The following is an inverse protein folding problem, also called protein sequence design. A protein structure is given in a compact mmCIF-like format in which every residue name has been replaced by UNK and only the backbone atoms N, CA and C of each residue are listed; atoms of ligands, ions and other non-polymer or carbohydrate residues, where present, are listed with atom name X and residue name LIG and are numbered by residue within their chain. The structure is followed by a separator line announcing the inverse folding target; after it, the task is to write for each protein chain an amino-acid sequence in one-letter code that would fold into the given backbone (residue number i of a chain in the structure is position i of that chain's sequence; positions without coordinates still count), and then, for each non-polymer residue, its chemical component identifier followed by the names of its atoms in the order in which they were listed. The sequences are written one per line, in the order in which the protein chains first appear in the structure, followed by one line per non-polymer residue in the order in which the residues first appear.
data_IF_501893206684
#
_entry.id   IF_501893206684
#
_cell.length_a   1.000
_cell.length_b   1.000
_cell.length_c   1.000
_cell.angle_alpha   90.00
_cell.angle_beta   90.00
_cell.angle_gamma   90.00
#
_symmetry.space_group_name_H-M   'P 1'
#
loop_
_entity.id
_entity.type
_entity.pdbx_description
1 polymer ?
#
# COMPACT_ATOMS: atom_id res chain seq x y z
N UNK A 1 -8.24 -0.27 -5.61
CA UNK A 1 -7.08 -0.42 -5.24
C UNK A 1 -6.24 0.81 -6.13
N UNK A 2 -5.01 1.02 -5.71
CA UNK A 2 -4.16 2.37 -6.43
C UNK A 2 -3.11 1.20 -7.21
N UNK A 3 -2.62 1.84 -8.00
CA UNK A 3 -1.98 1.14 -9.38
C UNK A 3 -0.28 1.61 -8.99
N UNK A 4 0.56 0.08 -9.20
CA UNK A 4 2.23 0.70 -8.77
C UNK A 4 2.66 1.21 -9.45
N UNK A 5 2.41 1.94 -10.80
CA UNK A 5 2.70 2.99 -11.44
C UNK A 5 2.75 4.23 -10.37
N UNK A 6 1.39 4.56 -9.73
CA UNK A 6 1.44 5.92 -8.77
C UNK A 6 1.95 4.90 -7.79
N UNK A 7 2.03 3.96 -7.07
CA UNK A 7 2.66 4.14 -5.90
C UNK A 7 4.45 4.28 -5.93
N UNK A 8 5.13 3.67 -6.90
CA UNK A 8 6.23 3.93 -7.73
C UNK A 8 6.23 6.03 -7.71
N UNK A 9 5.60 6.46 -8.17
CA UNK A 9 5.80 7.60 -8.24
C UNK A 9 5.51 8.66 -6.78
N UNK A 10 4.47 7.92 -5.83
CA UNK A 10 4.59 8.60 -4.25
C UNK A 10 5.97 7.76 -3.52
N UNK A 11 6.07 6.88 -3.74
CA UNK A 11 7.06 6.33 -2.98
C UNK A 11 8.68 6.42 -2.90
N UNK A 12 8.75 6.69 -4.34
CA UNK A 12 10.34 7.52 -5.07
C UNK A 12 10.05 8.86 -5.51
N UNK A 13 9.32 9.96 -5.01
CA UNK A 13 8.94 11.18 -4.92
C UNK A 13 10.14 11.93 -4.89
N UNK A 14 11.01 11.60 -3.62
CA UNK A 14 11.81 12.16 -3.35
C UNK A 14 13.50 11.53 -3.52
N UNK A 15 14.32 11.47 -2.74
CA UNK A 15 15.65 11.17 -2.54
C UNK A 15 15.59 9.05 -2.47
N UNK A 16 14.68 8.80 -2.29
CA UNK A 16 13.85 6.93 -2.10
C UNK A 16 14.46 6.57 -3.13
N UNK A 17 14.74 5.42 -3.42
CA UNK A 17 15.30 4.38 -4.26
C UNK A 17 14.44 3.02 -4.11
N UNK A 18 13.25 3.05 -3.84
CA UNK A 18 12.69 2.00 -4.00
C UNK A 18 12.18 1.25 -5.12
N UNK A 19 12.85 -0.09 -4.97
CA UNK A 19 12.73 -1.18 -6.19
C UNK A 19 10.99 -1.69 -6.66
N UNK A 20 11.20 -2.15 -7.27
CA UNK A 20 9.63 -2.37 -8.27
C UNK A 20 8.96 -3.43 -6.75
N UNK A 21 9.74 -4.57 -6.55
CA UNK A 21 9.72 -5.47 -5.42
C UNK A 21 9.22 -4.91 -4.39
N UNK A 22 10.11 -4.18 -3.69
CA UNK A 22 9.88 -3.14 -2.45
C UNK A 22 8.54 -2.10 -2.50
N UNK A 23 8.21 -2.07 -3.44
CA UNK A 23 7.10 -1.25 -4.13
C UNK A 23 6.02 -2.09 -3.83
N UNK A 24 5.58 -2.99 -4.73
CA UNK A 24 5.42 -4.70 -4.01
C UNK A 24 4.83 -4.51 -3.17
N UNK A 25 5.92 -5.21 -2.21
CA UNK A 25 5.90 -5.34 -0.74
C UNK A 25 5.29 -4.59 0.09
N UNK A 26 5.46 -3.07 -0.18
CA UNK A 26 4.54 -2.14 0.96
C UNK A 26 3.37 -2.48 0.50
N UNK A 27 3.05 -1.93 -0.69
CA UNK A 27 1.50 -1.94 -1.39
C UNK A 27 1.21 -3.12 -0.81
N UNK A 28 1.22 -4.24 -1.04
CA UNK A 28 0.13 -5.49 -0.72
C UNK A 28 -0.01 -5.38 0.95
N UNK A 29 1.34 -5.19 1.43
CA UNK A 29 0.72 -5.48 2.86
C UNK A 29 0.01 -4.11 3.17
N UNK A 30 0.09 -2.59 2.28
CA UNK A 30 -0.77 -1.95 3.31
C UNK A 30 -2.56 -2.05 2.67
N UNK A 31 -2.84 -2.65 1.93
CA UNK A 31 -3.83 -3.47 1.42
C UNK A 31 -4.26 -4.54 2.62
N UNK A 32 -3.61 -4.92 2.80
CA UNK A 32 -3.74 -6.41 3.65
C UNK A 32 -3.83 -5.36 5.00
N UNK A 33 -3.57 -4.63 5.52
CA UNK A 33 -4.13 -4.00 6.81
C UNK A 33 -5.18 -3.09 6.64
N UNK A 34 -5.75 -2.30 5.25
CA UNK A 34 -6.80 -1.86 5.03
C UNK A 34 -7.84 -2.70 5.17
N UNK A 35 -7.77 -3.94 4.50
CA UNK A 35 -9.10 -5.34 5.00
C UNK A 35 -9.23 -5.45 6.13
N UNK A 36 -8.11 -5.35 6.60
CA UNK A 36 -8.13 -5.95 8.29
C UNK A 36 -8.91 -4.52 9.28
N UNK A 37 -8.67 -3.38 8.62
CA UNK A 37 -9.37 -2.04 9.36
C UNK A 37 -10.98 -2.47 8.81
N UNK A 38 -11.52 -2.76 7.60
CA UNK A 38 -12.70 -2.30 6.89
C UNK A 38 -13.55 -3.85 7.79
N UNK A 39 -12.75 -5.19 7.96
CA UNK A 39 -13.19 -6.11 8.56
C UNK A 39 -13.72 -6.11 10.16
N UNK A 40 -12.54 -5.17 10.72
CA UNK A 40 -13.20 -4.69 12.13
C UNK A 40 -14.07 -4.07 12.19
N UNK A 41 -13.53 -2.66 11.14
CA UNK A 41 -14.93 -1.50 11.23
C UNK A 41 -16.43 -1.75 11.24
N UNK A 42 -16.35 -3.03 10.05
CA UNK A 42 -17.63 -4.23 9.70
C UNK A 42 -17.88 -4.45 11.34
N UNK A 43 -16.75 -5.31 12.17
CA UNK A 43 -17.91 -6.08 12.93
C UNK A 43 -18.41 -5.00 14.51
N UNK A 44 -17.94 -3.81 14.13
CA UNK A 44 -18.52 -3.20 15.63
C UNK A 44 -20.02 -2.36 15.31
N UNK A 45 -20.65 -2.66 13.88
CA UNK A 45 -21.63 -2.23 13.57
C UNK A 45 -23.03 -3.17 13.96
#
# INVERSE_FOLDING_TARGET
MVSLEVCKKILNKRNNKYSEEEIKLIRDYLYFLAELQIENNNKEN
#
